data_IF_515247784450
#
_entry.id   IF_515247784450
#
_cell.length_a   1.000
_cell.length_b   1.000
_cell.length_c   1.000
_cell.angle_alpha   90.00
_cell.angle_beta   90.00
_cell.angle_gamma   90.00
#
_symmetry.space_group_name_H-M   'P 1'
#
loop_
_entity.id
_entity.type
_entity.pdbx_description
1 polymer ?
#
# COMPACT_ATOMS: atom_id res chain seq x y z
N UNK A 1 -23.72 -5.54 -6.31
CA UNK A 1 -22.83 -5.40 -6.97
C UNK A 1 -21.08 -4.43 -6.83
N UNK A 2 -21.41 -3.32 -6.75
CA UNK A 2 -20.16 -2.45 -6.33
C UNK A 2 -19.37 -3.14 -5.09
N UNK A 3 -19.84 -4.17 -4.12
CA UNK A 3 -19.23 -4.44 -3.42
C UNK A 3 -18.38 -5.81 -3.51
N UNK A 4 -19.10 -6.21 -4.20
CA UNK A 4 -18.74 -7.72 -4.78
C UNK A 4 -16.82 -7.51 -5.59
N UNK A 5 -17.12 -6.37 -6.45
CA UNK A 5 -15.90 -5.34 -6.99
C UNK A 5 -14.80 -5.31 -6.08
N UNK A 6 -15.17 -4.88 -5.28
CA UNK A 6 -14.07 -3.94 -3.85
C UNK A 6 -13.75 -5.72 -3.54
N UNK A 7 -14.49 -6.40 -3.21
CA UNK A 7 -13.86 -7.78 -2.83
C UNK A 7 -12.75 -8.18 -3.68
N UNK A 8 -13.20 -8.16 -4.82
CA UNK A 8 -12.22 -8.85 -6.08
C UNK A 8 -10.70 -7.84 -6.05
N UNK A 9 -11.18 -6.64 -6.05
CA UNK A 9 -9.98 -5.49 -5.82
C UNK A 9 -9.04 -6.18 -5.04
N UNK A 10 -9.87 -6.04 -3.78
CA UNK A 10 -8.78 -6.34 -2.23
C UNK A 10 -7.97 -7.91 -2.92
N UNK A 11 -8.62 -8.62 -3.35
CA UNK A 11 -7.83 -10.13 -3.09
C UNK A 11 -6.83 -10.06 -4.05
N UNK A 12 -7.20 -8.88 -5.15
CA UNK A 12 -5.77 -9.07 -6.64
C UNK A 12 -4.70 -8.12 -5.61
N UNK A 13 -5.42 -6.94 -4.64
CA UNK A 13 -4.29 -6.43 -4.36
C UNK A 13 -3.37 -7.23 -3.13
N UNK A 14 -4.13 -7.83 -2.27
CA UNK A 14 -3.54 -8.78 -1.11
C UNK A 14 -2.72 -9.68 -1.73
N UNK A 15 -3.14 -10.53 -2.96
CA UNK A 15 -1.87 -11.05 -3.45
C UNK A 15 -0.36 -10.49 -4.19
N UNK A 16 -0.50 -9.29 -4.62
CA UNK A 16 0.20 -8.76 -4.65
C UNK A 16 1.21 -8.07 -3.67
N UNK A 17 0.15 -7.85 -2.91
CA UNK A 17 0.99 -7.63 -1.28
C UNK A 17 1.63 -8.66 -0.93
N UNK A 18 1.28 -9.70 -1.03
CA UNK A 18 1.75 -10.83 -0.14
C UNK A 18 3.31 -11.48 -1.13
N UNK A 19 3.15 -11.44 -2.21
CA UNK A 19 4.12 -11.13 -3.57
C UNK A 19 5.41 -10.23 -2.98
N UNK A 20 4.93 -8.95 -3.29
CA UNK A 20 5.71 -7.52 -3.42
C UNK A 20 6.33 -6.88 -2.25
N UNK A 21 4.98 -7.53 -0.68
CA UNK A 21 5.14 -6.42 0.27
C UNK A 21 5.29 -5.26 0.27
N UNK A 22 4.28 -4.69 -0.83
CA UNK A 22 3.89 -3.41 -1.09
C UNK A 22 2.62 -2.79 -0.30
N UNK A 23 2.39 -3.89 0.62
CA UNK A 23 1.20 -3.62 1.50
C UNK A 23 -0.25 -2.69 0.93
N UNK A 24 -0.52 -3.43 -0.51
CA UNK A 24 -1.27 -2.94 -0.99
C UNK A 24 -2.30 -2.21 -1.32
N UNK A 25 -1.53 -1.03 -1.20
CA UNK A 25 -2.15 0.77 -1.03
C UNK A 25 -1.85 1.09 -2.61
N UNK A 26 -0.35 0.57 -2.71
CA UNK A 26 -0.10 0.61 -4.17
C UNK A 26 -0.60 0.24 -5.16
N UNK A 27 -2.00 -0.74 -5.03
CA UNK A 27 -2.76 -1.44 -6.25
C UNK A 27 -3.98 -1.09 -5.88
N UNK A 28 -4.22 -0.50 -4.68
CA UNK A 28 -5.93 -0.46 -4.46
C UNK A 28 -5.75 1.54 -5.01
N UNK A 29 -5.17 2.13 -4.52
CA UNK A 29 -5.42 3.36 -4.93
C UNK A 29 -5.42 3.72 -6.61
N UNK A 30 -4.29 3.11 -7.18
CA UNK A 30 -4.61 3.61 -8.80
C UNK A 30 -5.63 2.92 -9.55
N UNK A 31 -6.47 1.40 -8.53
CA UNK A 31 -7.98 0.92 -9.58
C UNK A 31 -9.21 1.90 -9.22
N UNK A 32 -8.97 2.11 -7.68
CA UNK A 32 -10.18 3.36 -7.18
C UNK A 32 -10.12 4.36 -8.13
N UNK A 33 -9.19 5.10 -8.32
CA UNK A 33 -9.14 6.12 -9.37
C UNK A 33 -9.54 6.59 -10.65
N UNK A 34 -9.18 4.95 -11.24
CA UNK A 34 -9.01 4.80 -12.82
C UNK A 34 -10.27 4.23 -13.07
N UNK A 35 -10.63 2.79 -12.16
CA UNK A 35 -11.90 2.15 -12.52
C UNK A 35 -12.90 2.54 -11.79
N UNK A 36 -13.05 3.05 -10.28
CA UNK A 36 -14.20 3.24 -9.59
C UNK A 36 -14.46 4.87 -9.50
N UNK A 37 -13.66 5.72 -10.67
CA UNK A 37 -14.36 6.98 -10.20
C UNK A 37 -13.55 7.97 -9.26
N UNK A 38 -13.21 7.34 -8.21
CA UNK A 38 -12.62 7.68 -6.81
C UNK A 38 -11.71 9.03 -7.17
N UNK A 39 -11.79 10.05 -6.15
CA UNK A 39 -11.09 11.25 -6.19
C UNK A 39 -9.36 10.40 -5.42
N UNK A 40 -8.54 11.48 -5.56
CA UNK A 40 -7.36 10.88 -5.13
C UNK A 40 -7.47 10.90 -3.58
N UNK A 41 -7.72 11.95 -3.20
CA UNK A 41 -7.74 11.89 -1.54
C UNK A 41 -8.79 10.92 -1.80
N UNK A 42 -10.15 10.87 -1.84
CA UNK A 42 -11.35 9.88 -1.71
C UNK A 42 -9.98 8.25 -1.54
N UNK A 43 -9.59 7.81 -2.75
CA UNK A 43 -8.51 6.63 -2.99
C UNK A 43 -7.91 6.61 -2.25
N UNK A 44 -7.21 7.03 -1.06
CA UNK A 44 -6.11 6.95 -0.06
C UNK A 44 -6.87 6.83 0.90
N UNK A 45 -8.28 7.77 1.33
CA UNK A 45 -8.69 7.37 2.42
C UNK A 45 -9.01 6.13 2.78
N UNK A 46 -9.86 5.74 1.66
CA UNK A 46 -9.87 4.54 1.38
C UNK A 46 -9.37 3.36 1.45
N UNK A 47 -8.06 3.65 1.24
CA UNK A 47 -7.18 2.14 0.85
C UNK A 47 -6.73 2.38 2.34
N UNK A 48 -6.35 3.52 3.26
CA UNK A 48 -6.06 3.36 4.46
C UNK A 48 -7.02 3.09 5.50
N UNK A 49 -8.50 2.73 5.35
CA UNK A 49 -9.76 2.42 6.28
C UNK A 49 -8.93 0.59 5.51
N UNK A 50 -8.71 0.38 4.61
CA UNK A 50 -8.58 -1.18 3.96
C UNK A 50 -7.42 -1.64 4.95
N UNK A 51 -6.43 -0.56 5.14
CA UNK A 51 -5.52 -1.20 5.83
C UNK A 51 -5.46 -1.07 7.57
N UNK A 52 -6.61 -0.67 8.12
CA UNK A 52 -6.53 -0.67 9.16
C UNK A 52 -6.85 -1.67 10.27
N UNK A 53 -7.58 -2.90 9.20
CA UNK A 53 -7.65 -4.47 9.94
C UNK A 53 -5.68 -5.07 9.82
N UNK A 54 -5.84 -5.93 10.55
CA UNK A 54 -4.59 -6.68 10.59
C UNK A 54 -4.51 -7.34 9.07
N UNK A 55 -4.60 -6.85 7.43
CA UNK A 55 -4.99 -7.86 6.39
C UNK A 55 -3.34 -8.57 6.01
N UNK A 56 -2.66 -8.05 6.38
CA UNK A 56 -1.09 -9.00 6.42
C UNK A 56 -0.35 -10.19 7.30
N UNK A 57 -1.56 -10.13 8.33
CA UNK A 57 -1.02 -11.09 9.08
C UNK A 57 -1.13 -12.83 8.33
N UNK A 58 -1.90 -13.35 7.68
CA UNK A 58 -1.57 -14.73 7.23
C UNK A 58 0.12 -14.40 6.22
N UNK A 59 -0.21 -13.18 5.69
CA UNK A 59 1.32 -13.00 4.31
C UNK A 59 2.09 -13.21 5.86
N UNK A 60 2.23 -12.57 6.67
CA UNK A 60 3.42 -12.46 8.17
C UNK A 60 3.27 -13.80 8.41
N UNK A 61 2.44 -14.39 9.10
CA UNK A 61 2.57 -16.13 9.37
C UNK A 61 2.96 -16.87 8.45
N UNK A 62 2.95 -16.74 7.16
CA UNK A 62 3.47 -17.37 6.01
C UNK A 62 4.86 -17.62 5.63
N UNK A 63 5.34 -16.54 5.82
CA UNK A 63 7.04 -16.01 6.08
C UNK A 63 7.60 -16.38 6.65
N UNK A 64 7.40 -16.29 8.17
CA UNK A 64 7.58 -17.00 9.22
C UNK A 64 7.43 -18.49 9.43
N UNK A 65 6.64 -18.90 9.00
CA UNK A 65 6.18 -20.44 9.39
C UNK A 65 7.43 -21.12 7.92
N UNK A 66 8.20 -20.46 6.63
CA UNK A 66 8.80 -20.92 6.11
C UNK A 66 10.13 -20.53 6.05
N UNK A 67 10.61 -19.72 7.54
CA UNK A 67 11.99 -19.54 7.68
C UNK A 67 12.17 -17.85 7.03
N UNK A 68 11.33 -17.27 6.21
CA UNK A 68 11.98 -16.35 5.26
C UNK A 68 12.20 -15.14 6.39
N UNK A 69 11.46 -14.99 7.47
CA UNK A 69 11.60 -13.56 8.72
C UNK A 69 11.82 -14.21 9.87
N UNK A 70 12.55 -13.60 10.73
CA UNK A 70 12.87 -14.01 12.11
C UNK A 70 11.97 -12.95 13.21
N UNK A 71 12.46 -13.53 14.12
CA UNK A 71 11.83 -12.58 15.32
C UNK A 71 11.94 -11.35 15.05
N UNK A 72 13.11 -11.24 15.06
CA UNK A 72 13.50 -9.42 15.04
C UNK A 72 13.54 -8.79 13.70
N UNK A 73 12.77 -9.50 12.60
CA UNK A 73 12.03 -8.76 11.19
C UNK A 73 10.83 -8.10 12.07
N UNK A 74 10.40 -8.86 12.26
CA UNK A 74 8.50 -8.77 12.83
C UNK A 74 8.99 -8.03 13.91
N UNK A 75 10.27 -7.64 15.47
CA UNK A 75 9.91 -6.27 16.08
C UNK A 75 10.62 -5.04 15.25
N UNK A 76 11.33 -5.47 14.11
CA UNK A 76 11.85 -4.31 13.54
C UNK A 76 10.55 -3.28 12.58
N UNK A 77 9.49 -4.51 12.04
CA UNK A 77 8.48 -4.14 11.61
C UNK A 77 7.48 -3.48 12.43
N UNK A 78 7.53 -3.89 13.51
CA UNK A 78 6.72 -3.59 14.80
C UNK A 78 6.73 -1.50 14.38
N UNK A 79 8.14 -1.46 15.03
CA UNK A 79 8.73 -0.06 14.88
C UNK A 79 8.33 0.90 14.40
N UNK A 80 8.79 -0.26 12.83
CA UNK A 80 8.08 0.85 11.95
C UNK A 80 6.52 1.33 11.26
N UNK A 81 5.76 0.47 12.21
CA UNK A 81 4.55 0.27 12.30
C UNK A 81 3.92 1.79 13.31
N UNK A 82 4.94 1.61 14.23
CA UNK A 82 5.04 2.99 15.24
C UNK A 82 5.56 4.33 14.54
N UNK A 83 6.64 4.02 13.68
CA UNK A 83 6.62 5.12 12.72
C UNK A 83 5.28 6.14 11.70
N UNK A 84 4.66 4.26 10.99
CA UNK A 84 3.85 4.74 10.20
C UNK A 84 2.49 5.65 11.02
N UNK A 85 2.49 5.36 11.83
CA UNK A 85 1.14 5.44 12.75
C UNK A 85 0.77 6.89 12.77
N UNK A 86 2.49 7.93 13.02
CA UNK A 86 2.60 9.01 13.06
C UNK A 86 2.48 9.80 12.16
N UNK A 87 3.73 8.99 11.24
CA UNK A 87 3.47 9.59 9.60
C UNK A 87 2.63 9.88 9.09
N UNK A 88 1.89 8.64 8.54
CA UNK A 88 0.02 8.75 8.15
C UNK A 88 -0.50 9.86 8.38
N UNK A 89 -0.23 10.43 9.59
CA UNK A 89 -1.45 11.53 10.18
C UNK A 89 -0.77 12.57 9.56
N UNK A 90 0.46 12.87 9.63
CA UNK A 90 1.06 14.05 9.07
C UNK A 90 1.08 14.16 7.47
N UNK A 91 1.28 12.94 6.60
CA UNK A 91 1.03 13.08 5.31
C UNK A 91 -0.34 12.87 4.67
N UNK A 92 -1.28 12.35 5.44
CA UNK A 92 -2.70 13.03 5.21
C UNK A 92 -3.17 14.16 5.37
N UNK A 93 -2.29 15.14 6.55
CA UNK A 93 -3.04 16.70 6.53
C UNK A 93 -1.95 16.97 5.69
N UNK A 94 -0.95 16.84 5.21
CA UNK A 94 -0.43 17.32 3.87
C UNK A 94 -1.06 17.29 2.55
N UNK A 95 -1.84 15.56 2.52
CA UNK A 95 -2.08 15.75 1.03
C UNK A 95 -3.43 16.44 1.11
N UNK A 96 -4.09 16.58 2.04
CA UNK A 96 -5.09 17.32 2.09
C UNK A 96 -5.31 19.00 1.74
N UNK A 97 -4.18 19.34 1.99
CA UNK A 97 -3.29 20.99 1.30
C UNK A 97 -3.49 20.88 -0.15
N UNK A 98 -3.11 19.77 -0.87
CA UNK A 98 -2.95 19.92 -2.44
C UNK A 98 -3.98 19.59 -2.68
N UNK A 99 -4.54 19.75 -4.69
CA UNK A 99 -5.15 18.99 -5.26
C UNK A 99 -5.04 17.88 -5.42
N UNK A 100 -6.05 17.05 -5.96
CA UNK A 100 -6.20 15.70 -6.44
C UNK A 100 -5.55 15.37 -7.54
N UNK A 101 -5.81 16.48 -8.32
CA UNK A 101 -4.60 16.21 -9.75
C UNK A 101 -3.98 16.27 -9.71
N UNK A 102 -2.55 17.24 -8.74
CA UNK A 102 -1.23 17.15 -8.40
C UNK A 102 -1.28 15.76 -7.28
N UNK A 103 -2.03 15.73 -6.68
CA UNK A 103 -1.47 14.33 -5.76
C UNK A 103 -1.24 12.86 -6.50
N UNK A 104 -2.62 12.71 -7.43
CA UNK A 104 -2.49 11.76 -8.13
C UNK A 104 -0.83 11.90 -9.53
N UNK A 105 -0.34 13.03 -9.88
CA UNK A 105 0.41 13.40 -10.09
C UNK A 105 1.98 12.86 -9.84
N UNK A 106 2.17 13.06 -8.58
CA UNK A 106 2.96 12.95 -7.41
C UNK A 106 3.53 11.30 -7.30
N UNK A 107 2.29 10.68 -6.93
CA UNK A 107 2.15 9.13 -7.39
C UNK A 107 2.43 8.81 -8.34
N UNK A 108 2.40 9.52 -9.57
CA UNK A 108 3.09 8.53 -10.77
C UNK A 108 4.12 8.86 -11.17
N UNK A 109 4.70 9.95 -10.33
CA UNK A 109 6.27 10.36 -10.50
C UNK A 109 7.09 9.22 -9.43
N UNK A 110 6.36 9.01 -8.20
CA UNK A 110 7.08 8.44 -7.04
C UNK A 110 7.15 7.17 -7.92
N UNK A 111 6.16 6.24 -8.58
CA UNK A 111 6.07 4.63 -9.02
C UNK A 111 6.99 4.41 -10.04
N UNK A 112 7.45 5.73 -10.89
CA UNK A 112 7.86 5.96 -12.14
C UNK A 112 9.56 5.60 -11.46
N UNK A 113 10.23 6.80 -10.57
CA UNK A 113 10.90 7.06 -10.26
C UNK A 113 11.52 5.48 -9.24
N UNK A 114 10.79 4.99 -8.27
CA UNK A 114 10.76 3.80 -8.00
C UNK A 114 10.96 2.43 -8.53
N UNK A 115 10.10 2.52 -9.88
CA UNK A 115 10.26 1.38 -10.53
C UNK A 115 11.70 1.17 -11.50
N UNK A 116 12.20 2.63 -11.90
CA UNK A 116 13.32 2.79 -12.55
C UNK A 116 14.54 1.78 -11.57
N UNK A 117 14.75 2.47 -10.33
CA UNK A 117 15.44 2.00 -9.36
C UNK A 117 15.32 0.85 -9.21
N UNK A 118 14.31 0.07 -8.61
CA UNK A 118 14.49 -1.28 -8.79
C UNK A 118 14.84 -1.91 -9.58
N UNK A 119 14.84 -1.60 -11.33
CA UNK A 119 15.39 -2.35 -11.95
C UNK A 119 16.57 -2.47 -12.59
N UNK A 120 17.08 -1.12 -11.99
CA UNK A 120 18.63 -0.99 -12.23
C UNK A 120 19.48 -2.04 -11.21
N UNK A 121 18.76 -1.81 -9.31
CA UNK A 121 19.40 -2.01 -8.75
C UNK A 121 19.46 -4.01 -8.34
N UNK A 122 18.00 -4.10 -9.12
CA UNK A 122 17.84 -6.04 -9.12
C UNK A 122 19.34 -6.77 -9.95
N UNK A 123 19.95 -7.54 -9.15
CA UNK A 123 20.73 -7.91 -9.92
C UNK A 123 20.37 -9.72 -9.92
N UNK A 124 20.59 -9.52 -10.94
CA UNK A 124 20.61 -11.24 -11.61
C UNK A 124 21.11 -12.29 -10.65
#
# INVERSE_FOLDING_TARGET
MQFFYMVLVGIAAGVCSGLFGIGGGTIIVPILILWFGFSAHGANGTSLVALLLPVGLLGVMEYYRDGKISVLDIKMGLFIALGLFAGTFLGARVANLISGAVLQKMFAVFFAVLALRMWFAAKA
#
